data_IF_637205820995
#
_entry.id   IF_637205820995
#
_cell.length_a   1.000
_cell.length_b   1.000
_cell.length_c   1.000
_cell.angle_alpha   90.00
_cell.angle_beta   90.00
_cell.angle_gamma   90.00
#
_symmetry.space_group_name_H-M   'P 1'
#
loop_
_entity.id
_entity.type
_entity.pdbx_description
1 polymer ?
#
# COMPACT_ATOMS: atom_id res chain seq x y z
N UNK A 1 16.79 0.95 5.98
CA UNK A 1 16.14 1.59 6.48
C UNK A 1 14.49 1.27 6.66
N UNK A 2 14.25 -0.13 6.23
CA UNK A 2 12.73 -0.47 5.97
C UNK A 2 11.35 0.29 6.78
N UNK A 3 11.39 -0.85 8.07
CA UNK A 3 10.51 -1.00 9.06
C UNK A 3 9.97 0.67 9.64
N UNK A 4 11.40 0.82 10.18
CA UNK A 4 11.01 2.12 11.37
C UNK A 4 10.54 3.35 10.60
N UNK A 5 10.89 3.64 8.76
CA UNK A 5 10.96 5.02 8.30
C UNK A 5 9.71 4.41 7.69
N UNK A 6 8.80 3.58 7.65
CA UNK A 6 7.52 3.33 7.34
C UNK A 6 6.17 3.39 8.25
N UNK A 7 6.95 3.03 9.89
CA UNK A 7 5.98 3.64 10.75
C UNK A 7 6.36 5.18 11.26
N UNK A 8 7.61 5.34 11.04
CA UNK A 8 7.61 6.84 11.41
C UNK A 8 6.39 8.10 10.39
N UNK A 9 6.78 7.44 9.20
CA UNK A 9 5.79 7.90 8.20
C UNK A 9 4.14 7.95 8.64
N UNK A 10 3.48 6.79 8.72
CA UNK A 10 1.70 6.69 8.90
C UNK A 10 1.46 7.03 10.24
N UNK A 11 2.90 7.54 11.20
CA UNK A 11 2.25 8.39 12.27
C UNK A 11 2.12 9.49 12.26
N UNK A 12 2.74 10.23 10.69
CA UNK A 12 3.05 11.47 10.42
C UNK A 12 1.35 12.17 10.14
N UNK A 13 0.67 12.85 11.49
CA UNK A 13 -0.27 14.06 11.23
C UNK A 13 -0.72 14.96 10.45
N UNK A 14 0.48 15.13 9.70
CA UNK A 14 0.51 16.28 9.06
C UNK A 14 0.35 16.19 7.79
N UNK A 15 0.53 14.96 7.02
CA UNK A 15 0.59 14.49 5.79
C UNK A 15 -0.56 13.86 5.15
N UNK A 16 -1.44 13.61 4.40
CA UNK A 16 -2.11 13.01 3.85
C UNK A 16 -1.61 11.58 3.45
N UNK A 17 -2.42 10.53 3.15
CA UNK A 17 -2.10 8.96 3.26
C UNK A 17 -1.21 9.00 1.56
N UNK A 18 -1.88 9.47 0.88
CA UNK A 18 -1.33 9.82 -0.86
C UNK A 18 0.22 10.17 -0.47
N UNK A 19 0.28 11.07 -0.12
CA UNK A 19 2.07 11.90 -0.28
C UNK A 19 2.50 10.88 0.84
N UNK A 20 1.93 10.57 1.61
CA UNK A 20 3.14 9.30 3.09
C UNK A 20 3.44 8.26 1.72
N UNK A 21 2.18 7.46 1.18
CA UNK A 21 2.66 5.93 0.57
C UNK A 21 3.59 7.29 -1.04
N UNK A 22 3.37 7.70 -1.17
CA UNK A 22 4.66 8.48 -2.50
C UNK A 22 6.26 8.32 -1.95
N UNK A 23 5.95 8.84 -0.76
CA UNK A 23 7.33 8.75 0.08
C UNK A 23 7.91 7.90 0.26
N UNK A 24 7.19 6.94 0.68
CA UNK A 24 7.63 5.51 0.88
C UNK A 24 7.82 4.27 -0.03
N UNK A 25 7.00 4.23 -1.22
CA UNK A 25 7.15 3.63 -2.56
C UNK A 25 8.70 4.62 -3.43
N UNK A 26 8.92 5.85 -3.12
CA UNK A 26 9.92 6.25 -3.87
C UNK A 26 11.49 6.29 -3.02
N UNK A 27 11.34 6.42 -1.66
CA UNK A 27 12.30 6.21 -0.74
C UNK A 27 12.61 5.06 0.05
N UNK A 28 11.55 4.12 0.09
CA UNK A 28 12.04 3.19 1.17
C UNK A 28 12.16 1.67 0.05
N UNK A 29 11.97 1.44 -1.23
CA UNK A 29 12.12 0.46 -1.82
C UNK A 29 13.45 1.14 -2.83
N UNK A 30 13.96 -0.22 -3.21
CA UNK A 30 14.98 -0.50 -4.28
C UNK A 30 14.65 -1.46 -5.12
N UNK A 31 14.37 -0.92 -6.38
CA UNK A 31 14.20 0.39 -6.93
C UNK A 31 13.31 1.23 -6.27
N UNK A 32 12.97 2.16 -6.22
CA UNK A 32 11.62 3.25 -5.99
C UNK A 32 10.95 2.74 -6.96
N UNK A 33 9.79 2.59 -6.30
CA UNK A 33 8.51 2.32 -6.93
C UNK A 33 7.82 3.56 -7.57
N UNK A 34 7.28 3.49 -8.72
CA UNK A 34 6.69 4.77 -9.65
C UNK A 34 5.21 5.24 -8.72
N UNK A 35 5.03 6.58 -9.08
CA UNK A 35 3.84 7.20 -8.38
C UNK A 35 2.81 6.52 -8.81
N UNK A 36 2.50 5.99 -9.33
CA UNK A 36 1.18 5.77 -10.40
C UNK A 36 1.10 4.65 -9.89
N UNK A 37 1.59 3.95 -8.73
CA UNK A 37 1.48 2.73 -8.10
C UNK A 37 0.39 3.48 -6.28
N UNK A 38 0.57 4.62 -6.46
CA UNK A 38 0.24 5.38 -5.51
C UNK A 38 -1.62 4.81 -5.00
N UNK A 39 -2.17 4.97 -6.00
CA UNK A 39 -3.63 5.13 -6.15
C UNK A 39 -3.81 3.05 -5.74
N UNK A 40 -3.38 2.42 -6.40
CA UNK A 40 -3.26 0.85 -5.64
C UNK A 40 -2.80 0.52 -4.58
N UNK A 41 -2.02 1.45 -4.10
CA UNK A 41 -1.47 1.00 -2.83
C UNK A 41 -2.59 1.73 -1.77
N UNK A 42 -3.03 3.00 -1.74
CA UNK A 42 -4.06 3.76 -1.27
C UNK A 42 -5.41 2.73 -0.73
N UNK A 43 -6.08 2.36 -2.09
CA UNK A 43 -7.34 1.28 -2.10
C UNK A 43 -6.87 0.20 -1.89
N UNK A 44 -5.81 -0.57 -2.22
CA UNK A 44 -5.80 -1.71 -0.76
C UNK A 44 -5.68 -1.48 0.73
N UNK A 45 -5.32 -0.58 0.79
CA UNK A 45 -5.33 -0.24 2.46
C UNK A 45 -6.17 0.08 2.59
N UNK A 46 -7.39 0.71 2.34
CA UNK A 46 -8.74 1.16 2.38
C UNK A 46 -9.37 -0.34 2.18
N UNK A 47 -9.52 -0.98 1.33
CA UNK A 47 -10.06 -2.24 0.97
C UNK A 47 -9.83 -3.30 2.14
N UNK A 48 -8.85 -3.17 3.09
CA UNK A 48 -8.51 -4.42 4.10
C UNK A 48 -8.88 -3.00 5.65
N UNK A 49 -8.54 -2.44 5.91
CA UNK A 49 -9.09 -1.34 6.75
C UNK A 49 -10.63 -0.83 7.10
N UNK A 50 -10.85 -0.92 6.30
CA UNK A 50 -12.33 -0.16 5.91
C UNK A 50 -13.41 -1.76 5.82
N UNK A 51 -13.22 -2.54 5.13
CA UNK A 51 -13.93 -3.66 4.62
C UNK A 51 -13.79 -4.89 5.28
N UNK A 52 -12.48 -5.17 5.54
CA UNK A 52 -11.47 -6.47 5.80
C UNK A 52 -11.44 -7.12 4.42
N UNK A 53 -11.48 -6.71 3.00
CA UNK A 53 -11.68 -7.24 2.10
C UNK A 53 -9.73 -7.85 1.53
N UNK A 54 -9.42 -8.64 2.25
CA UNK A 54 -8.23 -9.14 1.66
C UNK A 54 -7.86 -9.55 0.71
N UNK A 55 -8.77 -10.09 0.04
CA UNK A 55 -8.85 -10.64 -1.54
C UNK A 55 -9.53 -9.96 -2.60
N UNK A 56 -9.71 -8.47 -1.86
CA UNK A 56 -10.42 -7.63 -3.13
C UNK A 56 -9.49 -7.43 -4.36
N UNK A 57 -10.07 -7.56 -5.51
CA UNK A 57 -9.51 -7.35 -6.91
C UNK A 57 -9.44 -5.88 -7.16
N UNK A 58 -7.88 -5.09 -7.20
CA UNK A 58 -8.09 -3.71 -7.65
C UNK A 58 -7.23 -3.53 -8.80
N UNK A 59 -7.61 -2.77 -9.49
CA UNK A 59 -7.09 -2.73 -10.86
C UNK A 59 -5.96 -2.16 -10.87
N UNK A 60 -4.80 -2.57 -11.89
CA UNK A 60 -3.33 -2.44 -11.73
C UNK A 60 -2.98 -1.36 -13.07
N UNK A 61 -2.70 0.17 -12.54
CA UNK A 61 -2.36 0.68 -14.28
C UNK A 61 -1.58 0.21 -14.94
N UNK A 62 -2.51 1.09 -16.62
CA UNK A 62 -1.84 0.76 -17.62
C UNK A 62 -0.30 0.28 -17.49
N UNK A 63 -0.40 -1.25 -18.25
CA UNK A 63 0.58 -1.79 -18.54
C UNK A 63 1.75 -2.30 -17.72
N UNK A 64 1.23 -1.95 -16.15
CA UNK A 64 1.64 -3.40 -14.98
C UNK A 64 0.80 -4.43 -14.94
N UNK A 65 1.21 -5.29 -14.96
CA UNK A 65 0.26 -6.71 -14.51
C UNK A 65 1.37 -7.49 -13.01
N UNK A 66 -0.20 -8.05 -12.80
CA UNK A 66 0.43 -9.27 -11.58
C UNK A 66 -0.02 -10.39 -12.10
N UNK A 67 1.18 -10.77 -11.59
CA UNK A 67 0.96 -12.56 -12.70
C UNK A 67 0.77 -12.68 -13.98
N UNK A 68 0.59 -11.64 -14.96
CA UNK A 68 -0.09 -11.51 -16.54
C UNK A 68 -1.58 -10.97 -16.07
N UNK A 69 -1.95 -11.00 -14.77
CA UNK A 69 -3.70 -10.24 -14.60
C UNK A 69 -3.71 -8.49 -14.45
N UNK A 70 -4.53 -7.85 -15.23
CA UNK A 70 -4.62 -6.27 -14.82
C UNK A 70 -5.28 -5.86 -13.71
N UNK A 71 -5.53 -6.85 -12.86
CA UNK A 71 -5.99 -6.50 -11.39
C UNK A 71 -4.67 -7.57 -10.46
N UNK A 72 -4.89 -7.06 -9.07
CA UNK A 72 -4.08 -7.93 -8.11
C UNK A 72 -5.05 -7.52 -6.76
N UNK A 73 -5.18 -8.96 -5.86
CA UNK A 73 -5.74 -8.95 -4.92
C UNK A 73 -4.63 -7.97 -3.63
N UNK A 74 -5.34 -7.07 -3.27
CA UNK A 74 -5.51 -5.90 -2.13
C UNK A 74 -3.89 -7.30 -1.45
N UNK A 75 -3.99 -7.85 -0.70
CA UNK A 75 -3.31 -8.55 0.65
C UNK A 75 -1.22 -8.97 -0.55
N UNK A 76 -1.87 -8.92 -1.85
CA UNK A 76 -0.58 -8.50 -2.55
C UNK A 76 0.15 -7.15 -2.71
N UNK A 77 -1.26 -7.01 -2.79
CA UNK A 77 -0.55 -5.31 -2.74
C UNK A 77 0.60 -4.56 -1.74
N UNK A 78 -0.09 -4.78 -0.69
CA UNK A 78 0.15 -4.64 1.05
C UNK A 78 1.60 -4.74 0.72
N UNK A 79 1.56 -6.50 0.78
CA UNK A 79 3.00 -7.29 0.87
C UNK A 79 3.91 -7.14 0.26
N UNK A 80 3.95 -6.72 -1.26
CA UNK A 80 4.87 -6.27 -2.34
C UNK A 80 5.20 -4.80 -2.19
N UNK A 81 4.72 -4.33 -1.44
CA UNK A 81 5.00 -2.48 -1.50
C UNK A 81 5.10 -2.25 0.60
N UNK A 82 4.99 -3.12 1.26
CA UNK A 82 5.33 -3.43 2.41
C UNK A 82 4.45 -2.22 3.19
N UNK A 83 3.24 -2.62 3.38
CA UNK A 83 1.87 -1.16 3.44
C UNK A 83 1.89 -1.61 5.22
N UNK A 84 2.05 -2.23 5.90
CA UNK A 84 1.64 -2.88 7.01
C UNK A 84 1.59 -1.74 8.17
N UNK A 85 2.40 -0.81 8.23
CA UNK A 85 2.61 0.29 8.61
C UNK A 85 1.04 1.43 9.16
N UNK A 86 0.24 0.65 7.63
CA UNK A 86 -0.81 1.48 7.43
C UNK A 86 -1.96 0.64 7.63
N UNK A 87 -1.97 -0.53 8.14
CA UNK A 87 -3.15 -1.02 8.43
C UNK A 87 -3.16 -1.17 10.09
N UNK A 88 -4.74 -0.67 10.64
CA UNK A 88 -5.64 -0.93 11.61
C UNK A 88 -5.18 -2.06 12.35
N UNK A 89 -4.65 -2.50 13.22
CA UNK A 89 -4.65 -3.90 14.23
C UNK A 89 -6.40 -3.67 14.72
N UNK A 90 -6.99 -4.68 13.91
CA UNK A 90 -8.14 -5.11 14.45
C UNK A 90 -8.25 -5.64 16.01
N UNK A 91 -8.25 -5.60 17.15
CA UNK A 91 -8.98 -6.62 17.88
C UNK A 91 -9.34 -7.55 18.06
N UNK A 92 -8.79 -8.89 18.10
CA UNK A 92 -10.82 -9.91 17.65
C UNK A 92 -11.24 -9.90 18.54
N UNK A 93 -12.01 -9.49 18.80
CA UNK A 93 -13.65 -9.32 19.38
C UNK A 93 -14.15 -10.53 20.33
#
# INVERSE_FOLDING_TARGET
MGSNFANDLALADNLEIETQIEIHLSANHYPPVPAFMVQPCVEAIDAVNDAGLWDLEIPMPEGVTYKGLTTAPAWAIIEQHHLDAWLIEREEI
#
